data_IF_862715374791
#
_entry.id   IF_862715374791
#
_cell.length_a   1.000
_cell.length_b   1.000
_cell.length_c   1.000
_cell.angle_alpha   90.00
_cell.angle_beta   90.00
_cell.angle_gamma   90.00
#
_symmetry.space_group_name_H-M   'P 1'
#
loop_
_entity.id
_entity.type
_entity.pdbx_description
1 polymer ?
#
# COMPACT_ATOMS: atom_id res chain seq x y z
N UNK A 1 -15.02 14.66 8.06
CA UNK A 1 -14.75 14.05 6.83
C UNK A 1 -15.00 12.66 6.47
N UNK A 2 -16.28 12.48 6.12
CA UNK A 2 -16.16 10.74 5.97
C UNK A 2 -14.39 9.91 4.92
N UNK A 3 -14.56 8.78 5.84
CA UNK A 3 -13.44 7.66 5.36
C UNK A 3 -13.45 6.91 4.33
N UNK A 4 -13.73 7.86 3.12
CA UNK A 4 -14.17 6.89 2.07
C UNK A 4 -12.63 6.19 1.01
N UNK A 5 -13.27 4.53 0.43
CA UNK A 5 -12.05 3.80 -0.18
C UNK A 5 -12.79 4.10 -1.43
N UNK A 6 -12.29 4.65 -2.28
CA UNK A 6 -12.72 4.06 -4.20
C UNK A 6 -11.67 3.39 -4.60
N UNK A 7 -11.38 2.35 -4.96
CA UNK A 7 -10.52 1.52 -5.64
C UNK A 7 -10.53 2.39 -7.19
N UNK A 8 -9.48 2.57 -7.73
CA UNK A 8 -9.11 2.54 -9.55
C UNK A 8 -9.97 1.82 -10.27
N UNK A 9 -10.03 2.04 -11.03
CA UNK A 9 -10.80 1.41 -12.62
C UNK A 9 -9.51 1.81 -13.82
N UNK A 10 -9.73 0.65 -15.18
CA UNK A 10 -8.77 1.28 -16.16
C UNK A 10 -9.87 2.24 -17.42
N UNK A 11 -8.75 3.42 -17.59
CA UNK A 11 -9.73 4.37 -18.69
C UNK A 11 -9.11 3.87 -19.61
N UNK A 12 -9.22 3.63 -20.83
CA UNK A 12 -9.57 3.81 -22.25
C UNK A 12 -9.83 2.45 -22.46
N UNK A 13 -10.92 1.76 -21.60
CA UNK A 13 -11.80 0.72 -22.47
C UNK A 13 -12.78 0.75 -23.52
N UNK A 14 -13.31 0.27 -24.23
CA UNK A 14 -14.15 0.27 -25.03
C UNK A 14 -15.68 1.06 -24.26
N UNK A 15 -15.83 0.60 -23.10
CA UNK A 15 -17.21 1.01 -22.83
C UNK A 15 -16.54 2.42 -21.69
N UNK A 16 -15.46 3.04 -21.98
CA UNK A 16 -14.80 4.18 -20.85
C UNK A 16 -15.54 5.55 -22.17
N UNK A 17 -15.32 6.37 -21.77
CA UNK A 17 -16.05 8.00 -22.48
C UNK A 17 -15.01 8.68 -22.58
N UNK A 18 -14.92 8.67 -24.68
CA UNK A 18 -13.82 9.28 -25.12
C UNK A 18 -13.60 10.50 -24.88
N UNK A 19 -12.44 10.79 -24.64
CA UNK A 19 -11.92 12.78 -24.12
C UNK A 19 -11.89 13.14 -22.98
N UNK A 20 -12.46 12.09 -21.98
CA UNK A 20 -12.49 12.29 -20.66
C UNK A 20 -11.86 11.63 -19.49
N UNK A 21 -10.79 12.09 -18.67
CA UNK A 21 -9.69 11.41 -17.95
C UNK A 21 -10.08 12.23 -16.58
N UNK A 22 -10.16 11.10 -15.96
CA UNK A 22 -10.49 11.34 -14.57
C UNK A 22 -9.04 10.95 -13.57
N UNK A 23 -8.96 11.97 -12.21
CA UNK A 23 -7.44 12.17 -11.94
C UNK A 23 -7.93 12.47 -10.60
N UNK A 24 -6.97 12.12 -9.81
CA UNK A 24 -7.38 12.61 -7.93
C UNK A 24 -8.02 11.64 -7.57
N UNK A 25 -8.46 12.70 -6.30
CA UNK A 25 -9.94 11.88 -5.71
C UNK A 25 -11.08 11.45 -6.02
N UNK A 26 -11.51 12.13 -7.38
CA UNK A 26 -12.56 11.88 -8.35
C UNK A 26 -12.84 9.96 -8.65
N UNK A 27 -10.81 9.82 -9.00
CA UNK A 27 -10.81 8.70 -9.77
C UNK A 27 -10.12 7.42 -8.09
N UNK A 28 -9.47 7.83 -7.69
CA UNK A 28 -8.95 6.90 -6.27
C UNK A 28 -8.93 7.58 -5.21
N UNK A 29 -9.45 7.13 -4.23
CA UNK A 29 -9.45 7.69 -2.67
C UNK A 29 -9.15 6.62 -1.78
N UNK A 30 -8.22 7.03 -0.85
CA UNK A 30 -8.06 5.96 0.44
C UNK A 30 -7.90 6.70 1.51
N UNK A 31 -7.70 5.56 2.63
CA UNK A 31 -7.85 6.18 4.35
C UNK A 31 -6.39 7.58 4.37
N UNK A 32 -7.34 8.51 4.62
CA UNK A 32 -6.27 9.55 5.18
C UNK A 32 -5.29 9.84 6.24
N UNK A 33 -5.02 8.41 6.23
CA UNK A 33 -4.57 8.16 7.82
C UNK A 33 -2.75 8.37 7.55
N UNK A 34 -2.05 7.93 6.02
CA UNK A 34 -0.53 8.21 5.71
C UNK A 34 -0.93 9.32 5.23
N UNK A 35 -1.77 10.35 4.73
CA UNK A 35 -1.69 11.88 4.45
C UNK A 35 -1.05 11.69 2.36
N UNK A 36 -1.47 10.83 2.16
CA UNK A 36 -0.74 10.05 1.17
C UNK A 36 -1.09 10.57 -0.43
N UNK A 37 -2.98 11.21 -0.38
CA UNK A 37 -3.62 11.41 -1.03
C UNK A 37 -3.18 12.65 -2.57
N UNK A 38 -2.38 13.50 -1.80
CA UNK A 38 -1.98 14.45 -2.28
C UNK A 38 -0.54 13.75 -3.18
N UNK A 39 -0.01 12.99 -2.69
CA UNK A 39 1.29 12.48 -3.08
C UNK A 39 1.05 11.80 -4.69
N UNK A 40 -0.05 10.84 -4.28
CA UNK A 40 -0.19 10.08 -5.38
C UNK A 40 -1.15 11.21 -6.76
N UNK A 41 -1.88 12.19 -6.04
CA UNK A 41 -2.72 12.80 -7.25
C UNK A 41 -1.19 13.92 -8.08
N UNK A 42 -0.68 14.23 -7.50
CA UNK A 42 0.69 14.72 -8.47
C UNK A 42 1.57 13.84 -9.02
N UNK A 43 1.89 12.50 -8.61
CA UNK A 43 2.54 11.48 -9.09
C UNK A 43 1.74 10.63 -10.17
N UNK A 44 0.26 10.64 -10.38
CA UNK A 44 -0.68 10.69 -11.08
C UNK A 44 -0.42 11.80 -12.52
N UNK A 45 -0.55 12.83 -12.15
CA UNK A 45 -0.56 14.01 -12.91
C UNK A 45 0.83 14.01 -13.77
N UNK A 46 2.12 13.60 -13.13
CA UNK A 46 3.59 13.88 -13.32
C UNK A 46 3.55 12.96 -14.91
N UNK A 47 2.87 11.68 -14.56
CA UNK A 47 2.91 10.50 -15.20
C UNK A 47 2.09 10.79 -16.08
N UNK A 48 1.01 11.45 -16.14
CA UNK A 48 -0.38 11.36 -17.07
C UNK A 48 0.63 12.63 -18.48
N UNK A 49 1.54 13.71 -17.66
CA UNK A 49 1.65 14.29 -18.75
C UNK A 49 2.88 13.29 -19.47
N UNK A 50 3.68 12.50 -18.84
CA UNK A 50 4.77 12.00 -20.02
C UNK A 50 4.21 11.02 -20.55
N UNK A 51 3.10 10.51 -20.40
CA UNK A 51 2.41 9.58 -21.38
C UNK A 51 1.26 10.09 -22.58
N UNK A 52 0.88 11.32 -21.99
CA UNK A 52 0.03 12.41 -22.96
C UNK A 52 0.67 13.08 -23.59
N UNK A 53 2.44 13.33 -23.73
CA UNK A 53 2.76 14.27 -24.33
C UNK A 53 2.78 14.23 -26.54
N UNK A 54 2.43 15.18 -26.77
CA UNK A 54 2.69 15.34 -28.22
C UNK A 54 3.90 15.24 -28.76
N UNK A 55 4.20 14.43 -29.26
CA UNK A 55 5.61 14.21 -30.08
C UNK A 55 6.43 13.67 -29.03
N UNK A 56 6.30 13.42 -27.81
CA UNK A 56 7.36 13.12 -26.55
C UNK A 56 7.66 11.41 -26.80
N UNK A 57 9.13 10.85 -26.46
CA UNK A 57 9.29 9.61 -25.94
C UNK A 57 8.67 9.70 -24.54
N UNK A 58 8.04 8.52 -24.19
CA UNK A 58 7.99 7.83 -22.96
C UNK A 58 9.28 7.26 -22.35
N UNK A 59 9.86 7.81 -21.55
CA UNK A 59 11.38 7.36 -20.46
C UNK A 59 11.14 5.89 -19.99
N UNK A 60 10.00 5.63 -20.34
CA UNK A 60 9.52 3.78 -19.90
C UNK A 60 9.68 2.69 -21.06
N UNK A 61 9.46 3.73 -22.06
CA UNK A 61 9.35 3.46 -23.62
C UNK A 61 10.46 3.86 -24.50
N UNK A 62 11.34 4.50 -24.75
CA UNK A 62 12.57 5.13 -25.61
C UNK A 62 11.95 4.76 -27.00
N UNK A 63 11.76 3.53 -27.56
CA UNK A 63 11.81 3.09 -28.69
C UNK A 63 10.10 2.72 -29.31
N UNK A 64 9.80 3.07 -28.38
CA UNK A 64 8.03 3.33 -29.07
C UNK A 64 7.62 5.02 -29.35
N UNK A 65 6.96 5.57 -30.76
CA UNK A 65 6.50 6.57 -30.89
C UNK A 65 5.76 6.77 -30.21
N UNK A 66 6.04 8.57 -29.94
CA UNK A 66 5.34 8.63 -29.09
C UNK A 66 3.72 9.50 -29.73
N UNK A 67 2.82 9.92 -29.26
CA UNK A 67 1.96 10.45 -30.00
C UNK A 67 1.85 11.48 -30.77
N UNK A 68 1.57 11.74 -32.09
CA UNK A 68 1.83 12.56 -33.09
C UNK A 68 2.11 14.06 -32.37
N UNK A 69 3.11 14.95 -33.18
CA UNK A 69 3.22 15.64 -32.64
C UNK A 69 2.19 17.18 -32.92
N UNK A 70 1.76 18.18 -31.77
CA UNK A 70 1.18 19.54 -32.02
C UNK A 70 -0.37 18.63 -31.41
N UNK A 71 -1.36 19.57 -31.53
CA UNK A 71 -2.54 19.12 -31.01
C UNK A 71 -3.02 17.99 -31.50
N UNK A 72 -3.16 17.71 -32.83
CA UNK A 72 -3.49 15.98 -34.06
C UNK A 72 -3.43 15.14 -33.21
N UNK A 73 -2.15 14.60 -31.94
CA UNK A 73 -1.52 13.67 -31.70
C UNK A 73 -2.92 13.38 -30.34
N UNK A 74 -3.77 14.33 -30.06
CA UNK A 74 -4.65 14.92 -29.28
C UNK A 74 -6.17 14.52 -28.90
N UNK A 75 -6.29 14.22 -30.36
CA UNK A 75 -7.31 14.41 -31.14
C UNK A 75 -8.06 12.62 -31.11
N UNK A 76 -6.98 11.55 -31.78
CA UNK A 76 -7.38 10.67 -32.01
C UNK A 76 -7.40 9.48 -30.36
N UNK A 77 -8.49 8.92 -30.17
CA UNK A 77 -9.03 8.90 -28.49
C UNK A 77 -8.01 7.34 -28.87
N UNK A 78 -8.01 6.72 -30.19
CA UNK A 78 -6.76 5.08 -29.41
C UNK A 78 -6.43 5.29 -29.48
N UNK A 79 -4.54 5.72 -29.59
CA UNK A 79 -3.56 5.88 -28.77
C UNK A 79 -3.63 6.60 -27.75
N UNK A 80 -4.34 7.32 -27.27
CA UNK A 80 -4.74 7.56 -26.00
C UNK A 80 -5.20 7.21 -25.32
N UNK A 81 -6.16 5.95 -25.37
CA UNK A 81 -6.68 4.84 -24.82
C UNK A 81 -5.57 4.04 -24.38
N UNK A 82 -5.05 3.48 -25.47
CA UNK A 82 -3.57 2.76 -24.81
C UNK A 82 -2.86 3.34 -23.84
N UNK A 83 -2.38 4.77 -23.77
CA UNK A 83 -1.73 5.21 -23.29
C UNK A 83 -2.10 5.37 -21.77
N UNK A 84 -3.49 5.34 -21.94
CA UNK A 84 -4.36 5.69 -20.50
C UNK A 84 -3.87 3.86 -19.71
N UNK A 85 -3.72 2.64 -20.20
CA UNK A 85 -3.54 2.05 -19.73
C UNK A 85 -2.52 1.05 -19.28
N UNK A 86 -1.71 1.63 -20.24
CA UNK A 86 -0.57 1.92 -19.53
C UNK A 86 0.03 2.39 -18.58
N UNK A 87 -0.50 4.14 -18.43
CA UNK A 87 -0.38 4.88 -17.31
C UNK A 87 -1.45 4.15 -16.01
N UNK A 88 -2.20 3.20 -16.29
CA UNK A 88 -2.80 3.02 -15.17
C UNK A 88 -2.03 1.52 -14.46
N UNK A 89 -1.34 0.99 -15.39
CA UNK A 89 -0.34 -0.07 -14.53
C UNK A 89 1.08 0.78 -13.92
N UNK A 90 1.42 1.98 -14.46
CA UNK A 90 2.57 2.43 -13.95
C UNK A 90 2.33 3.18 -12.84
N UNK A 91 1.39 4.08 -12.34
CA UNK A 91 0.71 4.58 -11.08
C UNK A 91 0.63 3.25 -10.21
N UNK A 92 -0.07 2.06 -10.60
CA UNK A 92 0.20 1.19 -9.33
C UNK A 92 1.29 1.18 -8.72
N UNK A 93 2.73 1.02 -9.42
CA UNK A 93 3.70 0.77 -8.35
C UNK A 93 3.59 1.97 -7.14
N UNK A 94 3.53 3.52 -7.37
CA UNK A 94 3.59 4.06 -6.04
C UNK A 94 1.83 4.06 -5.48
N UNK A 95 0.96 4.34 -6.31
CA UNK A 95 -0.45 4.39 -5.69
C UNK A 95 -0.96 2.62 -4.68
N UNK A 96 -0.72 1.92 -5.68
CA UNK A 96 -0.97 0.50 -4.64
C UNK A 96 -0.20 0.45 -3.27
N UNK A 97 1.29 0.93 -3.61
CA UNK A 97 2.02 0.91 -2.01
C UNK A 97 1.19 1.57 -0.92
N UNK A 98 0.82 3.27 -1.70
CA UNK A 98 0.26 3.91 -0.40
C UNK A 98 -1.00 3.41 -0.13
N UNK A 99 -1.61 3.14 -0.72
CA UNK A 99 -3.24 2.67 -0.78
C UNK A 99 -3.19 1.22 0.91
N UNK A 100 -2.29 0.15 0.09
CA UNK A 100 -2.24 -0.68 1.18
C UNK A 100 -1.77 -0.41 2.22
N UNK A 101 -0.77 0.47 2.23
CA UNK A 101 -0.04 1.04 3.51
C UNK A 101 -0.54 1.52 4.43
N UNK A 102 -1.95 3.04 3.96
CA UNK A 102 -3.04 3.11 4.52
C UNK A 102 -3.91 2.46 5.28
N UNK A 103 -4.65 1.44 4.49
CA UNK A 103 -5.39 0.20 5.27
C UNK A 103 -4.96 -0.52 6.10
N UNK A 104 -3.30 -1.17 5.68
CA UNK A 104 -2.90 -1.90 6.71
C UNK A 104 -2.38 -1.17 8.14
N UNK A 105 -2.33 0.18 8.57
CA UNK A 105 -2.13 0.74 9.18
C UNK A 105 -3.38 1.13 9.67
N UNK A 106 -4.72 1.46 9.11
CA UNK A 106 -5.77 1.88 9.57
C UNK A 106 -6.35 0.70 10.09
N UNK A 107 -6.44 -0.50 10.00
CA UNK A 107 -6.57 -1.47 10.29
C UNK A 107 -5.81 -2.07 11.72
N UNK A 108 -5.04 -1.97 11.52
CA UNK A 108 -3.79 -2.07 12.67
C UNK A 108 -3.62 -1.56 13.85
N UNK A 109 -4.32 0.14 13.51
CA UNK A 109 -4.08 1.18 14.71
C UNK A 109 -5.57 1.44 15.31
N UNK A 110 -6.98 1.10 14.34
CA UNK A 110 -7.74 1.55 14.77
C UNK A 110 -8.64 0.20 15.07
N UNK A 111 -8.14 -1.17 15.20
CA UNK A 111 -8.75 -2.11 15.70
C UNK A 111 -8.51 -2.30 17.14
N UNK A 112 -8.88 -1.57 18.16
CA UNK A 112 -8.74 -1.71 19.36
C UNK A 112 -8.92 -2.54 20.15
N UNK A 113 -9.59 -3.53 20.10
CA UNK A 113 -11.07 -4.19 20.67
C UNK A 113 -10.48 -5.71 20.31
N UNK A 114 -9.36 -6.17 19.65
CA UNK A 114 -8.96 -6.93 18.96
C UNK A 114 -7.63 -7.45 19.43
N UNK A 115 -7.63 -8.81 20.46
CA UNK A 115 -5.99 -8.87 21.38
C UNK A 115 -5.17 -9.10 20.31
N UNK A 116 -5.36 -10.10 19.20
CA UNK A 116 -4.68 -10.13 18.26
C UNK A 116 -4.07 -8.61 17.54
N UNK A 117 -4.77 -7.73 17.30
CA UNK A 117 -4.21 -6.89 16.59
C UNK A 117 -3.86 -6.01 18.09
N UNK A 118 -3.95 -5.74 19.22
CA UNK A 118 -3.35 -5.27 19.99
C UNK A 118 -1.53 -5.99 19.89
N UNK A 119 -1.52 -7.02 20.32
CA UNK A 119 -0.24 -7.24 20.37
C UNK A 119 0.64 -7.06 18.66
N UNK A 120 0.23 -6.94 17.38
CA UNK A 120 0.67 -6.46 16.46
C UNK A 120 1.42 -4.50 16.40
N UNK A 121 0.37 -3.85 16.90
CA UNK A 121 0.51 -2.74 17.12
C UNK A 121 1.84 -2.63 18.20
N UNK A 122 1.64 -3.38 19.09
CA UNK A 122 2.77 -3.28 20.55
C UNK A 122 4.06 -3.86 19.79
N UNK A 123 4.24 -4.70 18.70
CA UNK A 123 5.31 -5.12 17.83
C UNK A 123 5.47 -4.14 17.28
N UNK A 124 4.38 -3.42 16.31
CA UNK A 124 4.88 -2.37 15.42
C UNK A 124 6.14 -1.52 15.81
N UNK A 125 5.17 -0.72 17.32
CA UNK A 125 6.15 0.33 17.71
C UNK A 125 7.41 -0.68 18.23
N UNK A 126 7.77 -1.37 18.76
CA UNK A 126 8.82 -1.88 19.23
C UNK A 126 9.67 -2.56 17.87
N UNK A 127 9.16 -2.43 16.88
CA UNK A 127 10.10 -2.88 15.89
C UNK A 127 10.36 -1.47 15.45
N UNK A 128 9.85 -0.55 15.16
CA UNK A 128 10.47 1.28 15.01
C UNK A 128 11.39 1.51 16.49
N UNK A 129 11.71 1.16 17.35
CA UNK A 129 12.34 1.02 18.50
C UNK A 129 13.74 0.44 18.19
N UNK A 130 13.75 -0.35 17.18
CA UNK A 130 15.19 -0.85 16.78
C UNK A 130 15.98 -0.15 16.18
N UNK A 131 15.65 0.74 15.23
CA UNK A 131 16.07 1.87 14.58
C UNK A 131 16.89 1.36 12.87
N UNK A 132 17.55 1.77 12.27
CA UNK A 132 18.30 1.75 11.15
C UNK A 132 16.99 1.49 10.19
N UNK A 133 17.28 0.07 9.14
CA UNK A 133 16.28 -0.32 8.53
C UNK A 133 15.08 -0.61 9.07
N UNK A 134 14.55 -0.90 10.24
CA UNK A 134 13.19 -1.29 10.57
C UNK A 134 12.73 0.41 10.54
N UNK A 135 13.20 1.72 10.58
CA UNK A 135 12.65 2.65 10.60
C UNK A 135 12.74 3.42 8.96
N UNK A 136 13.30 3.32 8.42
CA UNK A 136 14.13 3.81 7.64
C UNK A 136 13.34 3.42 6.29
N UNK A 137 13.11 2.11 5.97
CA UNK A 137 12.06 1.39 4.95
C UNK A 137 11.19 1.91 5.33
N UNK A 138 9.95 1.81 6.62
CA UNK A 138 8.93 1.92 6.50
C UNK A 138 7.90 3.72 6.23
N UNK A 139 9.46 4.35 6.99
CA UNK A 139 9.53 5.67 6.28
C UNK A 139 9.58 6.45 4.97
N UNK A 140 10.37 5.36 4.00
CA UNK A 140 10.42 5.46 2.51
C UNK A 140 8.89 5.58 2.37
N UNK A 141 8.38 4.48 2.52
CA UNK A 141 6.96 3.79 2.23
C UNK A 141 5.73 4.97 2.75
N UNK A 142 5.82 5.53 4.09
CA UNK A 142 5.20 6.93 4.11
C UNK A 142 5.26 7.59 3.60
N UNK A 143 6.46 8.12 3.35
CA UNK A 143 7.08 9.47 2.12
C UNK A 143 6.38 9.05 0.85
N UNK A 144 6.27 7.83 0.32
CA UNK A 144 6.12 7.68 -1.20
C UNK A 144 7.77 8.23 -2.02
N UNK A 145 8.34 8.04 -1.13
CA UNK A 145 9.69 8.32 -1.64
C UNK A 145 10.64 6.59 -2.35
N UNK A 146 10.45 5.71 -1.30
CA UNK A 146 10.99 4.32 -2.28
C UNK A 146 9.48 3.35 -2.61
N UNK A 147 8.81 3.50 -2.88
CA UNK A 147 7.56 2.60 -3.09
C UNK A 147 7.68 1.25 -3.55
N UNK A 148 8.07 0.41 -2.82
CA UNK A 148 8.23 -0.79 -3.19
C UNK A 148 7.19 -1.91 -2.84
N UNK A 149 6.45 -2.33 -3.49
CA UNK A 149 5.47 -3.62 -2.68
C UNK A 149 6.49 -4.44 -2.16
N UNK A 150 7.90 -5.20 -2.59
CA UNK A 150 8.70 -6.42 -2.01
C UNK A 150 8.92 -5.39 -0.56
N UNK A 151 9.37 -4.30 -0.67
CA UNK A 151 9.91 -3.31 0.93
C UNK A 151 8.65 -3.63 1.74
N UNK A 152 7.35 -2.97 1.32
CA UNK A 152 6.39 -3.23 2.23
C UNK A 152 5.86 -4.40 2.87
N UNK A 153 5.86 -5.21 1.88
CA UNK A 153 5.65 -7.04 2.16
C UNK A 153 6.67 -7.30 3.68
N UNK A 154 8.32 -6.72 3.13
CA UNK A 154 9.30 -7.48 4.31
C UNK A 154 9.25 -6.51 5.29
N UNK A 155 8.40 -5.57 5.74
CA UNK A 155 8.56 -4.92 6.88
C UNK A 155 7.28 -5.13 7.33
N UNK A 156 6.10 -5.52 6.76
CA UNK A 156 5.13 -5.71 6.95
C UNK A 156 5.05 -7.39 7.90
N UNK A 157 5.68 -8.42 7.46
CA UNK A 157 6.04 -9.64 8.08
C UNK A 157 7.09 -9.62 9.35
N UNK A 158 7.87 -8.86 8.94
CA UNK A 158 9.38 -8.72 10.29
C UNK A 158 8.22 -8.09 11.29
N UNK A 159 7.73 -7.17 11.10
CA UNK A 159 6.70 -6.51 12.38
C UNK A 159 5.97 -7.58 12.82
N UNK A 160 5.14 -8.20 12.07
CA UNK A 160 4.20 -9.62 12.54
C UNK A 160 5.23 -10.96 13.35
N UNK A 161 6.43 -10.73 12.87
CA UNK A 161 7.07 -12.04 13.57
C UNK A 161 7.87 -11.90 14.57
N UNK A 162 8.13 -10.33 14.88
CA UNK A 162 8.33 -9.54 15.57
C UNK A 162 7.62 -9.66 16.84
N UNK A 163 6.50 -9.06 16.30
CA UNK A 163 5.26 -8.99 17.42
C UNK A 163 4.90 -10.55 18.13
N UNK A 164 5.05 -12.10 17.33
CA UNK A 164 5.00 -12.73 17.32
C UNK A 164 5.76 -13.29 18.66
N UNK A 165 7.27 -13.19 18.33
CA UNK A 165 8.54 -13.10 19.31
C UNK A 165 8.46 -12.33 20.80
N UNK A 166 7.86 -11.12 20.66
CA UNK A 166 7.95 -10.39 21.98
C UNK A 166 6.45 -11.08 22.60
N UNK A 167 5.78 -11.53 22.10
CA UNK A 167 4.22 -12.46 23.13
C UNK A 167 4.66 -13.31 23.55
N UNK A 168 5.93 -14.11 22.73
CA UNK A 168 6.28 -15.32 23.28
C UNK A 168 7.08 -15.47 24.51
N UNK A 169 7.69 -14.50 24.25
CA UNK A 169 8.71 -14.10 25.60
C UNK A 169 7.89 -13.00 26.74
N UNK A 170 7.32 -12.60 26.22
CA UNK A 170 6.37 -11.61 28.00
C UNK A 170 5.36 -11.80 28.13
N UNK A 171 4.79 -12.64 27.04
CA UNK A 171 2.99 -13.05 27.27
C UNK A 171 2.74 -11.90 26.01
N UNK A 172 1.02 -12.45 26.36
CA UNK A 172 0.29 -10.66 25.48
C UNK A 172 -0.34 -9.78 26.27
N UNK A 173 -0.44 -8.51 25.97
CA UNK A 173 -0.23 -7.48 26.82
C UNK A 173 -1.33 -7.33 27.14
N UNK A 174 -2.63 -7.94 27.24
CA UNK A 174 -3.78 -7.71 28.08
C UNK A 174 -3.27 -9.03 29.52
N UNK A 175 -2.39 -10.07 29.43
CA UNK A 175 -2.34 -11.04 30.51
C UNK A 175 -0.49 -10.66 30.25
N UNK A 176 0.13 -9.73 30.72
CA UNK A 176 1.55 -9.82 31.21
C UNK A 176 1.95 -10.81 31.91
N UNK A 177 2.04 -11.99 31.72
CA UNK A 177 3.03 -12.79 32.84
C UNK A 177 3.84 -12.41 33.46
N UNK A 178 4.08 -12.35 35.20
CA UNK A 178 5.08 -11.63 35.57
C UNK A 178 6.24 -12.78 35.64
N UNK A 179 7.33 -12.35 34.16
CA UNK A 179 8.41 -13.08 34.59
C UNK A 179 8.54 -14.19 33.55
N UNK A 180 9.30 -14.69 33.08
CA UNK A 180 9.74 -15.71 31.81
C UNK A 180 9.31 -17.09 32.24
N UNK A 181 9.49 -17.15 33.69
CA UNK A 181 8.42 -18.73 34.50
C UNK A 181 6.88 -18.95 33.99
N UNK A 182 6.08 -17.92 33.82
CA UNK A 182 4.79 -17.68 33.74
C UNK A 182 4.48 -17.84 31.75
N UNK A 183 5.42 -17.34 31.22
CA UNK A 183 5.51 -17.34 30.22
C UNK A 183 5.79 -18.84 29.24
N UNK A 184 7.00 -19.36 30.26
CA UNK A 184 7.62 -20.88 29.64
C UNK A 184 6.22 -21.71 29.86
N UNK A 185 5.05 -21.74 31.00
CA UNK A 185 3.79 -22.62 31.62
C UNK A 185 3.46 -22.54 30.49
N UNK A 186 3.11 -20.80 30.15
CA UNK A 186 2.37 -21.21 29.02
C UNK A 186 2.30 -20.96 27.15
N UNK A 187 3.38 -21.39 27.21
CA UNK A 187 3.86 -21.64 25.73
C UNK A 187 3.07 -22.47 24.99
N UNK A 188 2.68 -23.45 24.72
CA UNK A 188 1.77 -24.19 23.95
C UNK A 188 0.28 -23.35 23.73
N UNK A 189 -0.18 -22.69 24.75
CA UNK A 189 -1.82 -21.84 24.42
C UNK A 189 -0.78 -20.24 23.87
N UNK A 190 0.58 -19.85 24.34
CA UNK A 190 1.08 -18.71 23.32
C UNK A 190 1.41 -19.44 22.34
N UNK A 191 1.36 -20.40 21.57
CA UNK A 191 2.14 -20.86 20.69
C UNK A 191 0.56 -21.03 19.46
N UNK A 192 0.26 -21.48 20.42
CA UNK A 192 -1.65 -21.37 19.15
C UNK A 192 -1.86 -20.16 19.19
N UNK A 193 -1.92 -19.64 19.93
CA UNK A 193 -2.54 -17.93 19.62
C UNK A 193 -1.74 -16.88 18.82
N UNK A 194 -0.49 -17.32 18.83
CA UNK A 194 0.86 -16.87 17.74
C UNK A 194 0.42 -17.44 15.88
N UNK A 195 -0.19 -18.27 15.81
CA UNK A 195 -1.01 -18.94 14.58
C UNK A 195 -1.93 -17.92 14.52
N UNK A 196 -3.07 -17.90 15.45
CA UNK A 196 -4.06 -16.58 15.33
C UNK A 196 -3.42 -15.15 14.85
N UNK A 197 -2.47 -14.84 15.43
CA UNK A 197 -1.86 -13.58 15.28
C UNK A 197 -1.51 -13.26 13.92
N UNK A 198 -0.91 -14.56 13.35
CA UNK A 198 -0.02 -14.51 11.76
C UNK A 198 -1.10 -14.29 10.89
N UNK A 199 -2.43 -15.37 11.13
CA UNK A 199 -3.60 -15.33 10.14
C UNK A 199 -4.04 -14.28 10.08
N UNK A 200 -3.98 -13.20 11.39
CA UNK A 200 -4.67 -11.92 11.27
C UNK A 200 -3.41 -10.97 10.71
N UNK A 201 -2.39 -10.87 10.91
CA UNK A 201 -1.52 -10.30 9.84
C UNK A 201 -1.82 -10.65 8.06
N UNK A 202 -1.72 -11.46 7.64
CA UNK A 202 -2.48 -12.39 6.33
C UNK A 202 -3.66 -11.66 6.54
N UNK A 203 -4.59 -11.44 6.68
CA UNK A 203 -6.25 -11.00 6.51
C UNK A 203 -5.85 -9.71 6.26
N UNK A 204 -4.79 -8.74 6.77
CA UNK A 204 -4.73 -7.61 6.92
C UNK A 204 -4.17 -6.85 5.71
N UNK A 205 -3.14 -7.68 5.41
CA UNK A 205 -2.43 -7.14 4.13
C UNK A 205 -2.53 -7.85 2.76
N UNK A 206 -2.73 -9.38 2.84
CA UNK A 206 -2.87 -9.93 1.48
C UNK A 206 -4.24 -9.57 0.76
N UNK A 207 -5.64 -9.27 1.22
CA UNK A 207 -6.65 -8.78 0.52
C UNK A 207 -6.23 -7.38 -0.45
N UNK A 208 -5.90 -6.47 0.67
CA UNK A 208 -5.25 -5.43 -0.53
C UNK A 208 -4.41 -4.95 -0.98
N UNK A 209 -3.21 -5.92 -1.06
CA UNK A 209 -2.06 -6.31 -1.96
C UNK A 209 -2.57 -7.38 -3.21
N UNK A 210 -3.96 -7.79 -3.15
CA UNK A 210 -4.47 -8.52 -4.10
C UNK A 210 -5.13 -7.70 -5.15
N UNK A 211 -6.25 -6.94 -4.55
CA UNK A 211 -7.02 -6.07 -4.87
C UNK A 211 -6.21 -5.06 -6.01
N UNK A 212 -5.23 -4.48 -5.09
CA UNK A 212 -4.31 -3.51 -5.91
C UNK A 212 -3.26 -4.03 -7.03
N UNK A 213 -2.84 -4.68 -6.76
CA UNK A 213 -1.86 -5.22 -7.63
C UNK A 213 -2.42 -6.54 -8.82
N UNK A 214 -3.29 -6.93 -8.56
CA UNK A 214 -3.93 -8.32 -9.72
C UNK A 214 -5.38 -7.57 -9.85
N UNK A 215 -6.01 -6.37 -9.70
CA UNK A 215 -6.90 -5.88 -9.99
C UNK A 215 -6.85 -4.74 -10.83
#
# INVERSE_FOLDING_TARGET
MPNSYLPPSIQGLQDSLQGMILVGDAYNMRHPLTGGGMTVAWHDALLLTEYLRPGGKLRAKPHEAGLEAGREGLEDWEPIAERLREWFWERKKLSGVVNVLSMALYTLFGGSDRPDLAVLREGCFKYFELGGDCVAGPVGLLSALTPRPVILFYHFFNVAFYSIYLMLLHGPPNRRTGGALGATWMLPFNLLYSFKVFFTACIVLLPYMLREFWS
#
